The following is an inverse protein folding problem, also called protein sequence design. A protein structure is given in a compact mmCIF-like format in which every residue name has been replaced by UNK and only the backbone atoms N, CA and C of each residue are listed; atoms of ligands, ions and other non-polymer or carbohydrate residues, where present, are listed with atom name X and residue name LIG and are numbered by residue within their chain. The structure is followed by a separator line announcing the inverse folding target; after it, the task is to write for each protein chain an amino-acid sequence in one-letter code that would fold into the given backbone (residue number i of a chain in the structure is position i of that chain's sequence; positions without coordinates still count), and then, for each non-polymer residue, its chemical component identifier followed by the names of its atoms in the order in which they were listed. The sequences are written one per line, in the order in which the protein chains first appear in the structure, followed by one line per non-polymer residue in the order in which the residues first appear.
data_IF_941318943943
#
_entry.id   IF_941318943943
#
_cell.length_a   1.000
_cell.length_b   1.000
_cell.length_c   1.000
_cell.angle_alpha   90.00
_cell.angle_beta   90.00
_cell.angle_gamma   90.00
#
_symmetry.space_group_name_H-M   'P 1'
#
loop_
_entity.id
_entity.type
_entity.pdbx_description
1 polymer ?
#
# COMPACT_ATOMS: atom_id res chain seq x y z
N UNK A 1 5.51 -41.97 -25.59
CA UNK A 1 5.98 -40.44 -25.54
C UNK A 1 7.28 -40.72 -24.98
N UNK A 2 8.70 -40.84 -25.54
CA UNK A 2 9.91 -39.98 -24.82
C UNK A 2 9.88 -39.23 -24.37
N UNK A 3 10.30 -38.62 -22.87
CA UNK A 3 9.99 -37.61 -22.30
C UNK A 3 10.76 -36.19 -22.97
N UNK A 4 10.47 -35.16 -23.11
CA UNK A 4 11.53 -34.18 -23.98
C UNK A 4 12.33 -33.97 -23.29
N UNK A 5 12.59 -34.48 -21.69
CA UNK A 5 13.60 -34.70 -20.94
C UNK A 5 14.31 -35.46 -20.96
N UNK A 6 14.40 -36.99 -21.83
CA UNK A 6 14.91 -37.83 -21.93
C UNK A 6 15.87 -38.11 -23.45
N UNK A 7 15.31 -37.05 -24.33
CA UNK A 7 15.55 -36.33 -25.31
C UNK A 7 16.50 -35.63 -25.29
N UNK A 8 16.41 -34.34 -24.27
CA UNK A 8 17.77 -33.20 -24.07
C UNK A 8 18.77 -33.66 -23.27
N UNK A 9 18.68 -35.00 -22.96
CA UNK A 9 19.62 -35.70 -21.76
C UNK A 9 20.52 -36.72 -23.03
N UNK A 10 19.96 -36.72 -24.39
CA UNK A 10 20.63 -37.65 -25.20
C UNK A 10 21.35 -36.52 -26.40
N UNK A 11 21.04 -35.62 -26.21
CA UNK A 11 21.85 -33.79 -26.72
C UNK A 11 23.37 -33.82 -26.68
N UNK A 12 23.12 -33.77 -24.48
CA UNK A 12 23.71 -33.09 -23.97
C UNK A 12 25.22 -34.35 -24.16
N UNK A 13 25.14 -35.70 -24.32
CA UNK A 13 26.26 -36.44 -24.37
C UNK A 13 26.88 -35.76 -25.56
N UNK A 14 28.53 -35.59 -25.44
CA UNK A 14 29.35 -35.23 -26.13
C UNK A 14 29.49 -36.71 -27.30
N UNK A 15 28.81 -36.63 -28.25
CA UNK A 15 28.90 -36.89 -29.50
C UNK A 15 30.21 -36.62 -30.28
N UNK A 16 31.26 -37.32 -30.31
CA UNK A 16 32.76 -37.03 -30.86
C UNK A 16 31.90 -36.79 -32.37
N UNK A 17 31.37 -36.06 -33.11
CA UNK A 17 31.23 -35.76 -33.80
C UNK A 17 32.49 -35.24 -34.74
N UNK A 18 32.88 -36.40 -35.96
CA UNK A 18 34.19 -35.78 -36.67
C UNK A 18 34.04 -35.60 -38.30
N UNK A 19 32.77 -35.41 -38.68
CA UNK A 19 32.34 -35.18 -40.16
C UNK A 19 31.00 -33.91 -40.07
N UNK A 20 31.30 -33.39 -40.88
CA UNK A 20 30.29 -32.59 -41.63
C UNK A 20 28.82 -33.19 -42.23
N UNK A 21 29.12 -34.46 -42.69
CA UNK A 21 27.77 -35.61 -42.49
C UNK A 21 27.14 -36.20 -41.58
N UNK A 22 27.77 -36.22 -40.66
CA UNK A 22 27.41 -36.63 -39.05
C UNK A 22 26.93 -35.65 -38.66
N UNK A 23 27.41 -34.35 -38.64
CA UNK A 23 26.30 -33.28 -38.51
C UNK A 23 25.03 -33.13 -39.04
N UNK A 24 25.10 -33.26 -39.96
CA UNK A 24 24.43 -33.14 -41.10
C UNK A 24 22.96 -34.12 -40.89
N UNK A 25 23.29 -35.21 -40.84
CA UNK A 25 22.55 -36.63 -40.42
C UNK A 25 21.78 -36.55 -38.87
N UNK A 26 22.83 -35.99 -37.87
CA UNK A 26 22.27 -35.37 -37.06
C UNK A 26 21.42 -34.15 -36.87
N UNK A 27 21.05 -33.37 -37.23
CA UNK A 27 20.58 -32.05 -37.38
C UNK A 27 19.30 -32.99 -38.08
N UNK A 28 19.28 -33.41 -39.34
CA UNK A 28 18.28 -33.77 -39.83
C UNK A 28 17.35 -34.99 -39.22
N UNK A 29 18.12 -35.66 -37.95
CA UNK A 29 17.00 -36.68 -37.51
C UNK A 29 16.31 -35.88 -36.00
N UNK A 30 17.01 -34.74 -35.99
CA UNK A 30 16.52 -33.87 -34.71
C UNK A 30 16.03 -32.92 -35.31
N UNK A 31 15.57 -32.26 -36.50
CA UNK A 31 15.40 -31.38 -37.07
C UNK A 31 13.87 -30.58 -36.55
N UNK A 32 12.95 -31.47 -36.43
CA UNK A 32 11.42 -30.93 -35.91
C UNK A 32 11.78 -31.10 -34.11
N UNK A 33 13.01 -31.23 -33.41
CA UNK A 33 12.95 -31.21 -32.51
C UNK A 33 13.55 -29.81 -32.21
N UNK A 34 14.67 -29.45 -33.21
CA UNK A 34 15.38 -28.11 -33.29
C UNK A 34 14.44 -27.01 -33.13
N UNK A 35 13.66 -27.61 -34.45
CA UNK A 35 12.74 -26.15 -34.71
C UNK A 35 11.74 -25.68 -33.72
N UNK A 36 11.18 -26.63 -33.16
CA UNK A 36 10.66 -26.33 -32.08
C UNK A 36 11.05 -26.10 -30.72
N UNK A 37 12.08 -26.59 -30.40
CA UNK A 37 12.88 -25.60 -29.37
C UNK A 37 13.70 -24.03 -29.38
N UNK A 38 14.20 -23.77 -30.62
CA UNK A 38 15.12 -23.07 -31.15
C UNK A 38 14.31 -22.04 -32.06
N UNK A 39 13.57 -22.34 -33.04
CA UNK A 39 12.92 -21.87 -33.78
C UNK A 39 11.16 -21.61 -34.08
N UNK A 40 10.93 -21.96 -33.50
CA UNK A 40 9.06 -21.56 -32.75
C UNK A 40 8.99 -20.30 -32.03
N UNK A 41 8.70 -19.73 -32.63
CA UNK A 41 8.41 -18.21 -32.42
C UNK A 41 7.14 -18.14 -31.22
N UNK A 42 6.33 -18.91 -30.39
CA UNK A 42 5.71 -19.70 -29.77
C UNK A 42 5.87 -20.05 -28.38
N UNK A 43 7.31 -20.76 -29.05
CA UNK A 43 8.47 -21.02 -28.12
C UNK A 43 8.11 -22.23 -26.81
N UNK A 44 6.68 -23.20 -27.62
CA UNK A 44 5.84 -24.03 -26.91
C UNK A 44 6.46 -25.13 -26.40
N UNK A 45 7.65 -25.33 -26.78
CA UNK A 45 8.18 -26.53 -25.79
C UNK A 45 9.08 -26.12 -24.95
N UNK A 46 9.67 -24.57 -25.20
CA UNK A 46 10.91 -24.18 -24.19
C UNK A 46 9.58 -23.77 -22.83
N UNK A 47 8.41 -22.80 -22.67
CA UNK A 47 7.75 -22.70 -22.39
C UNK A 47 6.86 -23.99 -21.16
N UNK A 48 6.93 -24.78 -22.02
CA UNK A 48 6.18 -26.17 -20.79
C UNK A 48 7.73 -26.52 -20.22
N UNK A 49 9.14 -26.68 -20.55
CA UNK A 49 10.08 -27.29 -19.70
C UNK A 49 10.38 -25.61 -18.45
N UNK A 50 10.40 -24.64 -19.40
CA UNK A 50 10.23 -23.57 -17.95
C UNK A 50 9.03 -24.06 -16.72
N UNK A 51 7.88 -24.06 -17.24
CA UNK A 51 6.92 -24.01 -16.46
C UNK A 51 7.33 -24.87 -15.23
N UNK A 52 7.74 -26.62 -15.48
CA UNK A 52 8.18 -27.32 -15.07
C UNK A 52 9.29 -27.00 -13.50
N UNK A 53 9.97 -26.08 -14.45
CA UNK A 53 11.36 -25.73 -13.52
C UNK A 53 11.23 -24.41 -12.49
N UNK A 54 10.08 -23.69 -12.24
CA UNK A 54 9.88 -22.43 -11.84
C UNK A 54 7.98 -22.34 -12.01
N UNK A 55 7.50 -22.41 -10.80
CA UNK A 55 6.12 -21.70 -10.52
C UNK A 55 5.71 -20.04 -10.87
N UNK A 56 5.05 -20.02 -12.03
CA UNK A 56 5.24 -19.20 -12.84
C UNK A 56 3.50 -18.47 -12.69
N UNK A 57 2.78 -18.75 -11.71
CA UNK A 57 1.26 -18.32 -11.88
C UNK A 57 0.55 -18.11 -12.73
N UNK A 58 -0.55 -17.50 -12.78
CA UNK A 58 -1.32 -17.47 -13.91
C UNK A 58 -1.03 -16.03 -14.75
N UNK A 59 0.38 -16.03 -15.04
CA UNK A 59 1.38 -15.42 -16.15
C UNK A 59 0.96 -16.03 -17.60
N UNK A 60 -0.07 -15.22 -18.51
CA UNK A 60 -0.29 -15.80 -19.74
C UNK A 60 1.17 -15.76 -20.73
N UNK A 61 1.23 -17.14 -21.70
CA UNK A 61 2.51 -17.49 -22.16
C UNK A 61 3.26 -16.61 -23.14
N UNK A 62 2.91 -15.41 -23.17
CA UNK A 62 2.82 -14.33 -24.13
C UNK A 62 3.88 -13.10 -23.46
N UNK A 63 3.49 -12.82 -22.03
CA UNK A 63 4.49 -12.18 -20.72
C UNK A 63 5.68 -13.29 -20.48
N UNK A 64 5.32 -14.43 -20.23
CA UNK A 64 6.37 -15.19 -20.02
C UNK A 64 7.37 -15.18 -21.09
N UNK A 65 7.25 -15.85 -22.04
CA UNK A 65 8.26 -15.09 -23.38
C UNK A 65 9.13 -13.68 -23.39
N UNK A 66 7.98 -13.14 -23.21
CA UNK A 66 8.56 -11.32 -23.08
C UNK A 66 9.33 -11.88 -21.60
N UNK A 67 9.31 -12.15 -20.46
CA UNK A 67 10.14 -11.76 -19.20
C UNK A 67 11.39 -13.04 -19.87
N UNK A 68 11.08 -13.98 -20.42
CA UNK A 68 12.54 -14.78 -20.92
C UNK A 68 13.32 -14.13 -21.76
N UNK A 69 13.29 -13.54 -22.61
CA UNK A 69 13.77 -12.87 -23.80
C UNK A 69 14.70 -11.31 -23.06
N UNK A 70 13.71 -11.05 -22.05
CA UNK A 70 14.43 -9.97 -21.28
C UNK A 70 15.45 -10.38 -20.29
N UNK A 71 16.04 -11.80 -20.28
CA UNK A 71 16.95 -12.36 -19.59
C UNK A 71 18.41 -11.92 -19.95
N UNK A 72 19.03 -11.20 -19.23
CA UNK A 72 20.42 -10.59 -19.38
C UNK A 72 21.99 -12.14 -19.82
N UNK A 73 21.12 -13.21 -18.82
CA UNK A 73 21.91 -13.95 -18.87
C UNK A 73 22.13 -15.32 -20.00
N UNK A 74 20.33 -14.99 -20.51
CA UNK A 74 20.33 -16.14 -21.86
C UNK A 74 20.06 -17.33 -21.40
N UNK A 75 19.74 -18.30 -22.67
CA UNK A 75 19.80 -19.88 -23.04
C UNK A 75 21.08 -20.09 -22.17
N UNK A 76 22.61 -19.23 -22.70
CA UNK A 76 23.66 -20.08 -22.42
C UNK A 76 24.33 -20.37 -20.92
N UNK A 77 23.61 -19.35 -20.25
CA UNK A 77 23.73 -19.64 -18.68
C UNK A 77 23.46 -20.95 -17.87
N UNK A 78 24.63 -20.92 -16.67
CA UNK A 78 24.21 -22.12 -15.62
C UNK A 78 22.76 -22.18 -15.45
N UNK A 79 22.05 -23.40 -15.50
CA UNK A 79 20.92 -23.72 -14.80
C UNK A 79 20.14 -22.86 -13.78
N UNK A 80 21.37 -22.72 -12.35
CA UNK A 80 21.05 -22.20 -11.32
C UNK A 80 21.00 -20.97 -11.61
N UNK A 81 21.79 -20.19 -12.19
CA UNK A 81 21.76 -18.62 -12.53
C UNK A 81 20.21 -17.63 -13.29
N UNK A 82 19.73 -18.79 -14.46
CA UNK A 82 19.04 -18.87 -15.18
C UNK A 82 17.51 -18.40 -14.38
N UNK A 83 17.89 -19.75 -13.35
CA UNK A 83 16.24 -19.85 -12.93
C UNK A 83 16.13 -18.93 -11.98
N UNK A 84 17.38 -18.39 -11.15
CA UNK A 84 17.61 -17.54 -10.20
C UNK A 84 16.66 -15.73 -10.63
N UNK A 85 17.32 -15.90 -11.90
CA UNK A 85 17.10 -14.61 -12.53
C UNK A 85 15.67 -14.65 -13.43
N UNK A 86 15.29 -15.73 -13.34
CA UNK A 86 13.81 -15.71 -14.21
C UNK A 86 12.78 -15.60 -13.13
N UNK A 87 12.98 -16.22 -11.71
CA UNK A 87 12.63 -16.01 -10.50
C UNK A 87 12.02 -14.53 -10.28
N UNK A 88 13.52 -14.04 -10.23
CA UNK A 88 13.30 -12.58 -9.94
C UNK A 88 12.41 -11.77 -10.89
N UNK A 89 12.60 -12.18 -11.99
CA UNK A 89 11.35 -11.64 -13.24
C UNK A 89 10.10 -11.30 -12.91
N UNK A 90 9.70 -13.43 -12.84
CA UNK A 90 8.60 -13.45 -12.37
C UNK A 90 8.09 -12.42 -10.77
N UNK A 91 8.26 -12.96 -10.20
CA UNK A 91 8.46 -11.78 -8.76
C UNK A 91 7.74 -10.63 -9.18
N UNK A 92 8.89 -9.79 -9.79
CA UNK A 92 8.72 -8.30 -10.46
C UNK A 92 7.38 -8.32 -11.15
N UNK A 93 7.21 -9.35 -12.01
CA UNK A 93 6.16 -8.68 -13.12
C UNK A 93 4.53 -9.21 -11.59
N UNK A 94 4.69 -10.46 -11.05
CA UNK A 94 3.62 -10.18 -9.96
C UNK A 94 3.20 -9.29 -8.57
N UNK A 95 4.40 -8.49 -8.54
CA UNK A 95 4.11 -7.26 -7.86
C UNK A 95 3.75 -6.49 -8.67
N UNK A 96 4.12 -5.71 -9.74
CA UNK A 96 3.85 -5.02 -10.84
C UNK A 96 2.22 -5.19 -10.92
N UNK A 97 1.78 -6.54 -11.21
CA UNK A 97 0.68 -6.78 -11.58
C UNK A 97 -0.42 -6.37 -10.40
N UNK A 98 -0.01 -6.80 -8.73
CA UNK A 98 -0.66 -6.54 -7.60
C UNK A 98 -0.79 -5.11 -7.20
N UNK A 99 0.54 -4.74 -7.50
CA UNK A 99 0.39 -3.17 -7.46
C UNK A 99 -0.91 -2.27 -8.01
N UNK A 100 -0.66 -3.03 -9.61
CA UNK A 100 -1.85 -2.20 -10.38
C UNK A 100 -3.64 -2.86 -10.00
N UNK A 101 -3.57 -3.56 -9.61
CA UNK A 101 -4.78 -4.47 -8.44
C UNK A 101 -5.19 -3.34 -7.41
N UNK A 102 -4.26 -3.28 -6.85
CA UNK A 102 -4.15 -2.32 -5.59
C UNK A 102 -4.96 -1.21 -5.96
N UNK A 103 -4.10 -0.62 -6.78
CA UNK A 103 -4.21 0.82 -7.23
C UNK A 103 -6.23 1.54 -7.85
N UNK A 104 -5.97 0.08 -8.63
CA UNK A 104 -7.66 -0.17 -9.19
C UNK A 104 -8.48 -0.08 -8.05
N UNK A 105 -8.84 -1.06 -7.40
CA UNK A 105 -9.62 -1.25 -5.62
C UNK A 105 -9.46 0.04 -5.05
N UNK A 106 -8.38 0.59 -4.69
CA UNK A 106 -8.03 2.06 -4.08
C UNK A 106 -9.56 2.99 -5.36
N UNK A 107 -8.98 3.23 -6.31
CA UNK A 107 -9.82 3.86 -7.31
C UNK A 107 -11.75 3.33 -6.86
N UNK A 108 -11.59 2.08 -6.87
CA UNK A 108 -12.77 1.49 -6.94
C UNK A 108 -13.20 2.34 -5.51
N UNK A 109 -12.75 2.31 -4.30
CA UNK A 109 -13.37 2.29 -2.98
C UNK A 109 -13.40 3.95 -2.90
N UNK A 110 -12.42 4.65 -3.76
CA UNK A 110 -12.54 6.04 -3.17
C UNK A 110 -12.54 7.38 -3.79
N UNK A 111 -12.63 6.30 -5.33
CA UNK A 111 -12.46 7.12 -6.49
C UNK A 111 -11.86 8.57 -7.15
N UNK A 112 -10.55 7.97 -6.48
CA UNK A 112 -9.12 9.11 -6.60
C UNK A 112 -8.56 7.69 -7.76
N UNK A 113 -7.34 8.46 -8.34
CA UNK A 113 -6.19 7.64 -8.70
C UNK A 113 -5.30 7.71 -8.41
N UNK A 114 -4.55 8.08 -6.94
CA UNK A 114 -3.80 7.92 -6.01
C UNK A 114 -4.60 7.94 -4.46
N UNK A 115 -3.60 7.79 -3.43
CA UNK A 115 -3.56 7.80 -2.01
C UNK A 115 -3.05 9.42 -1.86
N UNK A 116 -2.04 10.02 -2.51
CA UNK A 116 -1.88 11.69 -3.00
C UNK A 116 -2.78 12.46 -3.10
N UNK A 117 -4.01 11.91 -4.16
CA UNK A 117 -4.64 12.78 -4.72
C UNK A 117 -5.71 12.63 -3.52
N UNK A 118 -6.14 12.11 -3.26
CA UNK A 118 -7.32 11.75 -1.80
C UNK A 118 -6.87 12.66 -0.76
N UNK A 119 -6.00 12.50 -0.83
CA UNK A 119 -5.19 12.90 0.93
C UNK A 119 -5.34 14.77 0.44
N UNK A 120 -5.05 15.14 -0.85
CA UNK A 120 -5.01 16.39 -1.26
C UNK A 120 -6.47 16.64 -1.22
N UNK A 121 -7.10 16.19 -1.84
CA UNK A 121 -8.64 16.94 -2.01
C UNK A 121 -9.86 16.70 -0.65
N UNK A 122 -9.58 15.96 -0.31
CA UNK A 122 -10.18 15.59 1.53
C UNK A 122 -9.49 16.45 2.59
N UNK A 123 -8.09 16.56 2.49
CA UNK A 123 -7.29 17.62 3.22
C UNK A 123 -6.95 16.96 4.62
N UNK A 124 -6.80 15.48 4.35
CA UNK A 124 -6.38 14.55 5.29
C UNK A 124 -5.62 13.44 5.14
N UNK A 125 -4.52 12.85 6.04
CA UNK A 125 -3.73 11.46 5.64
C UNK A 125 -4.70 11.03 4.81
N UNK A 126 -4.74 9.95 3.79
CA UNK A 126 -5.37 8.94 2.94
C UNK A 126 -5.35 7.69 4.00
N UNK A 127 -4.06 6.70 5.00
CA UNK A 127 -4.86 5.87 5.77
C UNK A 127 -6.52 6.69 6.72
N UNK A 128 -6.77 7.51 6.79
CA UNK A 128 -8.47 7.39 7.16
C UNK A 128 -8.93 6.71 6.50
N UNK A 129 -8.73 6.59 4.96
CA UNK A 129 -9.79 5.60 4.08
C UNK A 129 -9.51 4.10 5.16
N UNK A 130 -8.98 3.56 6.06
CA UNK A 130 -9.09 2.28 5.98
C UNK A 130 -8.66 2.29 7.73
N UNK A 131 -9.62 3.50 8.39
CA UNK A 131 -8.72 3.79 10.18
C UNK A 131 -9.29 2.46 10.51
N UNK A 132 -9.82 1.58 10.34
CA UNK A 132 -10.27 0.45 10.94
C UNK A 132 -10.28 -0.48 10.72
N UNK A 133 -8.94 -0.53 10.37
CA UNK A 133 -7.95 -2.15 10.11
C UNK A 133 -6.88 -1.67 10.67
N UNK A 134 -6.02 -3.25 11.34
CA UNK A 134 -5.35 -2.77 11.87
C UNK A 134 -4.06 -2.13 11.33
N UNK A 135 -3.42 -1.99 10.16
CA UNK A 135 -2.22 -1.01 10.02
C UNK A 135 -2.50 -0.34 8.60
N UNK A 136 -3.57 0.64 8.90
CA UNK A 136 -3.83 1.40 7.50
C UNK A 136 -2.55 2.48 7.02
N UNK A 137 -1.66 2.70 7.72
CA UNK A 137 -0.47 3.41 7.09
C UNK A 137 0.08 2.35 6.24
N UNK A 138 0.43 1.23 6.53
CA UNK A 138 0.94 0.01 5.59
C UNK A 138 0.19 -0.47 4.53
N UNK A 139 -1.35 -0.07 4.52
CA UNK A 139 -1.48 -0.24 3.56
C UNK A 139 -1.93 0.93 2.08
N UNK A 140 -2.19 1.98 2.77
CA UNK A 140 -1.37 3.25 1.68
C UNK A 140 -0.01 3.14 1.04
N UNK A 141 0.98 2.88 1.85
CA UNK A 141 2.20 2.60 1.63
C UNK A 141 2.13 1.41 0.31
N UNK A 142 1.83 0.09 0.55
CA UNK A 142 1.80 -0.86 -0.37
C UNK A 142 0.91 -0.62 -1.64
N UNK A 143 0.02 0.14 -1.70
CA UNK A 143 -1.22 1.21 -2.79
C UNK A 143 0.30 1.96 -3.19
N UNK A 144 0.50 2.96 -2.54
CA UNK A 144 1.99 3.73 -3.01
C UNK A 144 3.25 3.35 -3.85
N UNK A 145 3.87 1.93 -2.98
CA UNK A 145 4.77 1.80 -3.63
C UNK A 145 4.76 0.73 -3.75
N UNK A 146 4.35 -0.47 -4.22
CA UNK A 146 4.19 -2.21 -4.26
C UNK A 146 5.25 -2.33 -4.40
N UNK A 147 6.69 -2.04 -5.30
CA UNK A 147 7.83 -2.28 -5.55
C UNK A 147 8.21 -2.62 -4.50
N UNK A 148 8.45 -2.32 -3.31
CA UNK A 148 9.36 -2.38 -1.49
C UNK A 148 8.81 -3.56 -0.87
N UNK A 149 7.43 -4.09 -1.95
CA UNK A 149 6.99 -5.40 -0.69
C UNK A 149 6.70 -6.73 -1.43
N UNK A 150 7.14 -7.45 -0.94
CA UNK A 150 6.79 -8.89 -1.33
C UNK A 150 5.73 -9.57 -1.85
N UNK A 151 5.60 -10.22 -3.11
CA UNK A 151 4.56 -10.20 -3.91
C UNK A 151 3.23 -11.31 -2.47
N UNK A 152 3.75 -11.65 -2.01
CA UNK A 152 2.90 -12.63 -0.58
C UNK A 152 2.27 -11.35 0.12
N UNK A 153 3.05 -10.22 0.43
CA UNK A 153 2.30 -8.97 1.02
C UNK A 153 1.07 -8.18 0.68
N UNK A 154 1.51 -7.88 -0.48
CA UNK A 154 0.80 -7.38 -1.27
C UNK A 154 -0.40 -7.84 -1.78
N UNK A 155 -0.53 -9.29 -1.23
CA UNK A 155 -1.52 -9.94 -1.93
C UNK A 155 -2.45 -10.11 -0.43
N UNK A 156 -1.99 -10.52 0.63
CA UNK A 156 -2.72 -9.97 2.06
C UNK A 156 -3.52 -8.62 2.03
N UNK A 157 -2.92 -7.42 1.55
CA UNK A 157 -3.20 -6.51 1.63
C UNK A 157 -4.86 -6.68 0.63
N UNK A 158 -4.04 -7.06 -0.35
CA UNK A 158 -5.25 -6.93 -1.71
C UNK A 158 -6.92 -7.93 -1.08
N UNK A 159 -6.45 -8.92 -0.43
CA UNK A 159 -7.37 -9.38 0.66
C UNK A 159 -8.55 -9.02 1.61
N UNK A 160 -7.67 -8.14 1.83
CA UNK A 160 -8.31 -7.16 3.11
C UNK A 160 -8.74 -5.81 2.35
N UNK A 161 -8.37 -5.94 1.55
CA UNK A 161 -8.89 -4.32 0.33
C UNK A 161 -10.40 -5.30 -0.06
N UNK A 162 -10.36 -6.15 -0.47
CA UNK A 162 -11.50 -6.65 -1.38
C UNK A 162 -12.91 -6.76 -0.83
N UNK A 163 -12.74 -6.59 0.65
CA UNK A 163 -13.93 -6.22 1.79
C UNK A 163 -13.96 -4.90 2.01
N UNK A 164 -13.88 -3.98 1.54
CA UNK A 164 -13.62 -3.01 1.84
C UNK A 164 -14.92 -2.24 1.12
N UNK A 165 -15.66 -1.07 1.87
CA UNK A 165 -16.90 -0.45 1.10
C UNK A 165 -16.36 0.38 0.35
N UNK A 166 -17.37 1.49 -0.48
CA UNK A 166 -17.07 3.02 -0.90
C UNK A 166 -16.59 3.62 0.26
N UNK A 167 -15.55 4.50 0.07
CA UNK A 167 -15.77 5.30 1.49
C UNK A 167 -16.48 6.36 1.75
N UNK A 168 -17.10 6.44 3.02
CA UNK A 168 -17.59 7.77 3.44
C UNK A 168 -16.43 8.99 4.21
N UNK A 169 -16.63 9.58 3.07
CA UNK A 169 -15.67 10.94 3.58
C UNK A 169 -15.90 11.57 4.74
N UNK A 170 -17.10 11.52 4.94
CA UNK A 170 -17.90 12.15 6.18
C UNK A 170 -17.30 11.22 7.83
N UNK A 171 -17.43 10.04 7.51
CA UNK A 171 -16.79 8.43 8.77
C UNK A 171 -15.38 9.09 8.38
N UNK A 172 -14.65 9.24 7.92
CA UNK A 172 -12.97 9.85 7.81
C UNK A 172 -12.97 11.08 8.46
N UNK A 173 -13.70 12.05 8.02
CA UNK A 173 -13.48 13.33 8.90
C UNK A 173 -13.79 13.10 10.23
N UNK A 174 -14.79 12.65 10.79
CA UNK A 174 -15.02 11.86 12.45
C UNK A 174 -13.91 11.68 12.60
N UNK A 175 -13.75 10.19 12.53
CA UNK A 175 -12.46 9.51 12.86
C UNK A 175 -11.01 10.49 13.05
N UNK A 176 -11.06 11.12 11.95
CA UNK A 176 -9.60 12.29 11.87
C UNK A 176 -9.64 13.16 13.31
N UNK A 177 -11.19 13.49 13.58
CA UNK A 177 -11.41 14.92 14.45
C UNK A 177 -11.41 13.90 16.21
N UNK A 178 -11.65 12.68 16.16
CA UNK A 178 -11.39 11.76 17.11
C UNK A 178 -10.30 11.25 17.22
N UNK A 179 -9.44 11.27 16.63
CA UNK A 179 -8.48 10.37 16.79
C UNK A 179 -7.29 11.96 17.37
N UNK A 180 -7.57 13.22 16.98
CA UNK A 180 -6.46 14.11 17.20
C UNK A 180 -7.02 15.01 18.56
N UNK A 181 -8.11 15.41 18.60
CA UNK A 181 -9.18 16.17 19.31
C UNK A 181 -8.97 15.62 20.85
N UNK A 182 -8.52 16.21 21.59
CA UNK A 182 -8.29 16.08 23.24
C UNK A 182 -9.86 15.76 23.80
N UNK A 183 -10.35 14.76 25.02
CA UNK A 183 -11.44 14.25 25.11
C UNK A 183 -12.15 15.47 25.66
N UNK A 184 -10.91 16.47 26.37
CA UNK A 184 -11.88 18.05 27.25
C UNK A 184 -12.30 18.29 26.37
N UNK A 185 -12.15 18.46 25.04
CA UNK A 185 -12.88 19.62 23.75
C UNK A 185 -13.69 18.92 22.74
N UNK A 186 -14.30 17.35 23.34
CA UNK A 186 -15.01 16.46 22.49
C UNK A 186 -16.33 16.72 22.49
N UNK A 187 -16.48 17.66 23.42
CA UNK A 187 -17.94 18.69 23.40
C UNK A 187 -18.04 19.49 22.97
N UNK A 188 -17.29 20.27 21.98
CA UNK A 188 -17.52 21.21 20.99
C UNK A 188 -17.61 20.71 20.34
N UNK A 189 -18.34 21.14 19.05
CA UNK A 189 -18.62 21.71 17.38
C UNK A 189 -16.84 21.40 16.73
N UNK A 190 -16.46 21.02 17.23
CA UNK A 190 -15.14 21.59 16.44
C UNK A 190 -15.49 21.25 15.10
N UNK A 191 -15.15 21.64 13.66
CA UNK A 191 -15.45 21.77 12.37
C UNK A 191 -14.48 21.33 11.46
N UNK A 192 -14.52 19.85 11.06
CA UNK A 192 -13.29 19.49 10.30
C UNK A 192 -12.70 20.57 9.36
N UNK A 193 -13.44 21.42 8.66
CA UNK A 193 -12.74 22.05 7.98
C UNK A 193 -12.31 23.44 8.05
N UNK A 194 -12.92 23.84 9.39
CA UNK A 194 -11.66 24.72 10.26
C UNK A 194 -10.31 24.26 11.16
N UNK A 195 -10.30 23.05 11.18
CA UNK A 195 -9.48 22.08 11.56
C UNK A 195 -8.33 21.82 10.40
N UNK A 196 -8.55 21.45 9.32
CA UNK A 196 -8.33 21.01 7.77
C UNK A 196 -7.58 22.30 7.70
N UNK A 197 -8.29 23.54 7.68
CA UNK A 197 -7.64 24.68 6.89
C UNK A 197 -6.37 25.03 7.92
N UNK A 198 -6.91 25.22 9.03
CA UNK A 198 -5.24 25.36 10.25
C UNK A 198 -3.88 24.46 10.06
N UNK A 199 -4.26 23.42 9.81
CA UNK A 199 -3.34 22.54 9.34
C UNK A 199 -2.42 22.63 8.39
N UNK A 200 -3.58 22.61 7.33
CA UNK A 200 -2.71 23.10 5.83
C UNK A 200 -1.69 24.10 5.74
N UNK A 201 -2.16 24.97 6.50
CA UNK A 201 -1.37 26.21 6.77
C UNK A 201 -0.18 25.93 8.15
N UNK A 202 -0.65 24.96 8.86
CA UNK A 202 0.92 25.11 9.90
C UNK A 202 1.76 23.97 8.83
N UNK A 203 1.29 22.90 8.28
CA UNK A 203 2.18 21.79 7.81
C UNK A 203 2.11 22.41 6.35
N UNK A 204 3.55 22.40 5.40
CA UNK A 204 3.64 22.18 4.38
C UNK A 204 3.34 21.07 3.76
N UNK A 205 3.41 20.87 2.56
CA UNK A 205 3.34 19.58 1.63
C UNK A 205 2.17 18.89 1.61
N UNK A 206 1.61 17.38 1.56
CA UNK A 206 0.73 16.89 1.24
C UNK A 206 0.24 16.49 3.02
N UNK A 207 -0.94 16.40 3.05
CA UNK A 207 -1.41 15.39 4.27
C UNK A 207 -1.30 14.28 4.41
N UNK A 208 -0.68 13.34 3.69
CA UNK A 208 0.17 12.12 3.76
C UNK A 208 1.29 12.35 5.19
N UNK A 209 2.18 13.60 4.63
CA UNK A 209 3.33 13.31 5.41
C UNK A 209 3.15 14.64 6.61
N UNK A 210 2.24 15.05 7.35
CA UNK A 210 2.13 14.97 8.53
C UNK A 210 2.73 14.58 9.72
N UNK A 211 3.24 14.74 10.44
CA UNK A 211 3.46 13.81 11.97
C UNK A 211 2.78 13.68 12.58
N UNK A 212 2.76 12.43 12.94
CA UNK A 212 1.65 11.36 13.66
C UNK A 212 1.19 12.25 15.07
N UNK A 213 2.16 13.19 15.61
CA UNK A 213 1.28 13.93 16.52
C UNK A 213 1.54 14.96 16.15
N UNK A 214 -0.19 15.42 16.33
CA UNK A 214 -0.32 16.96 15.49
C UNK A 214 -0.08 17.71 16.30
N UNK A 215 0.21 18.84 16.32
CA UNK A 215 0.02 20.31 17.60
C UNK A 215 -0.65 21.08 16.86
N UNK A 216 -2.24 20.73 17.78
CA UNK A 216 -3.48 21.78 18.01
C UNK A 216 -3.29 22.48 18.98
N UNK A 217 -1.88 22.83 19.97
CA UNK A 217 -2.37 23.75 21.21
C UNK A 217 -3.07 25.10 20.51
N UNK A 218 -2.34 25.88 19.68
CA UNK A 218 -2.50 27.03 19.14
C UNK A 218 -3.80 27.32 18.96
N UNK A 219 -4.54 25.98 17.92
CA UNK A 219 -5.64 26.09 17.83
C UNK A 219 -6.99 25.92 18.60
N UNK A 220 -6.56 24.98 19.51
CA UNK A 220 -7.60 25.14 20.83
C UNK A 220 -7.56 25.91 21.10
N UNK A 221 -6.52 27.14 21.79
CA UNK A 221 -6.63 27.93 22.36
C UNK A 221 -7.25 28.82 21.72
N UNK A 222 -7.18 29.15 20.51
CA UNK A 222 -8.26 29.90 19.38
C UNK A 222 -9.41 30.10 19.71
N UNK A 223 -9.75 28.63 19.11
CA UNK A 223 -11.45 27.85 20.11
C UNK A 223 -11.60 28.34 20.63
N UNK A 224 -11.11 27.56 22.00
CA UNK A 224 -11.69 28.28 23.24
C UNK A 224 -11.84 29.96 23.26
N UNK A 225 -11.10 30.29 23.38
CA UNK A 225 -11.28 32.12 23.42
C UNK A 225 -12.29 32.29 22.47
N UNK A 226 -12.54 32.19 21.37
CA UNK A 226 -13.35 32.69 20.25
C UNK A 226 -14.85 32.09 20.01
N UNK A 227 -15.17 30.22 20.92
CA UNK A 227 -16.24 29.96 20.68
C UNK A 227 -16.79 29.78 22.39
N UNK A 228 -15.93 29.12 22.85
CA UNK A 228 -16.01 28.28 24.02
C UNK A 228 -16.60 29.38 25.26
N UNK A 229 -15.09 30.07 25.38
CA UNK A 229 -15.34 30.79 26.56
C UNK A 229 -16.42 32.05 26.72
N UNK A 230 -16.74 32.57 25.94
CA UNK A 230 -18.05 33.06 25.49
C UNK A 230 -19.20 32.45 26.16
N UNK A 231 -19.38 31.71 26.16
CA UNK A 231 -20.47 30.30 26.09
C UNK A 231 -20.45 30.52 27.83
N UNK A 232 -19.50 29.70 27.97
CA UNK A 232 -18.91 29.42 29.30
C UNK A 232 -18.90 30.40 30.35
N UNK A 233 -18.94 31.82 29.53
CA UNK A 233 -18.86 32.98 30.67
C UNK A 233 -20.59 33.08 30.97
N UNK A 234 -21.34 33.63 29.33
CA UNK A 234 -22.64 33.48 29.32
C UNK A 234 -23.70 32.83 31.04
N UNK A 235 -23.41 31.62 30.77
CA UNK A 235 -23.34 29.93 31.20
C UNK A 235 -22.78 30.73 33.15
N UNK A 236 -22.23 31.27 33.25
CA UNK A 236 -21.65 31.69 34.74
C UNK A 236 -22.15 32.83 35.04
N UNK A 237 -22.74 34.02 34.05
CA UNK A 237 -23.28 35.03 34.51
C UNK A 237 -24.95 35.25 34.91
N UNK A 238 -25.01 33.32 34.43
CA UNK A 238 -26.58 33.35 34.75
C UNK A 238 -26.93 32.57 35.72
N UNK A 239 -25.76 32.07 36.12
CA UNK A 239 -25.60 31.09 37.33
C UNK A 239 -25.99 32.11 38.52
N UNK A 240 -26.92 31.21 40.39
CA UNK A 240 -26.60 32.09 41.13
C UNK A 240 -25.27 32.32 41.81
N UNK A 241 -25.18 33.53 42.80
CA UNK A 241 -24.30 33.13 43.68
C UNK A 241 -23.88 31.97 44.58
N UNK A 242 -24.94 31.25 44.86
CA UNK A 242 -24.84 30.00 45.88
C UNK A 242 -24.11 28.86 45.23
N UNK A 243 -25.26 28.80 43.98
CA UNK A 243 -24.35 28.16 42.96
C UNK A 243 -22.88 27.99 42.43
N UNK A 244 -22.68 29.12 41.86
CA UNK A 244 -21.39 29.87 41.60
C UNK A 244 -20.41 29.21 42.71
N UNK A 245 -20.45 29.96 43.95
CA UNK A 245 -19.82 29.31 44.64
C UNK A 245 -19.40 28.06 45.33
N UNK A 246 -20.90 27.26 45.35
CA UNK A 246 -20.13 25.89 45.23
C UNK A 246 -19.71 25.30 44.11
N UNK A 247 -20.07 25.71 42.87
CA UNK A 247 -18.75 25.00 41.66
C UNK A 247 -17.29 25.87 41.91
N UNK A 248 -17.50 27.03 42.15
CA UNK A 248 -15.87 27.11 42.77
C UNK A 248 -15.37 26.39 43.48
N UNK A 249 -15.25 26.19 44.62
CA UNK A 249 -15.26 25.25 45.71
C UNK A 249 -14.89 24.17 45.32
N UNK A 250 -15.76 23.13 44.75
CA UNK A 250 -15.68 22.06 43.80
C UNK A 250 -14.43 22.28 43.18
N UNK A 251 -14.72 22.82 41.88
CA UNK A 251 -13.17 23.27 41.18
C UNK A 251 -11.84 23.34 41.68
N UNK A 252 -11.92 24.20 42.87
CA UNK A 252 -10.88 24.40 43.52
C UNK A 252 -9.99 23.47 44.53
N UNK A 253 -11.17 22.50 44.87
CA UNK A 253 -10.92 20.63 45.77
C UNK A 253 -10.12 19.78 44.44
N UNK A 254 -10.50 20.13 43.04
CA UNK A 254 -10.39 18.97 42.31
C UNK A 254 -9.25 19.61 41.69
N UNK A 255 -9.04 20.89 41.10
CA UNK A 255 -7.67 21.12 40.69
C UNK A 255 -6.70 21.79 41.44
N UNK A 256 -5.49 21.41 41.50
CA UNK A 256 -4.80 22.19 41.95
C UNK A 256 -4.27 23.67 41.50
N UNK A 257 -4.15 23.88 40.30
CA UNK A 257 -3.95 25.48 39.20
C UNK A 257 -5.01 26.30 40.03
N UNK A 258 -6.37 26.05 39.77
CA UNK A 258 -7.32 26.78 40.84
C UNK A 258 -7.25 26.96 42.26
N UNK A 259 -7.78 25.93 42.80
CA UNK A 259 -7.05 26.23 44.07
C UNK A 259 -6.01 27.02 44.89
N UNK A 260 -4.49 27.04 43.88
CA UNK A 260 -3.48 28.30 44.30
C UNK A 260 -4.07 29.60 43.57
N UNK A 261 -4.91 29.75 42.72
CA UNK A 261 -5.48 31.28 42.43
C UNK A 261 -5.99 31.89 44.19
N UNK A 262 -6.33 31.06 45.12
CA UNK A 262 -7.15 31.29 46.19
C UNK A 262 -6.59 31.03 47.42
N UNK A 263 -5.14 30.81 46.88
CA UNK A 263 -4.29 30.23 48.37
C UNK A 263 -3.86 31.64 48.63
N UNK A 264 -3.76 32.43 50.02
CA UNK A 264 -3.04 33.26 50.30
C UNK A 264 -2.20 32.97 51.63
#
# INVERSE_FOLDING_TARGET
MADLIDCIESLDKPQNVKTIEEIQQTVAANYNLIDNLFYDSKMVASLKIIKGMVETGPIPDSELINLIQDLSSGYSSPEITFTRELKGKIEDYEKKSLGRKLLNRWKEVTQSSSPSEWAATNHMPAYFVFFDYDNPKLIIQCISHPEDYSAEKLNAIMQSLNTAGITDVKRCQAAFIDEHIPSKYKGFNISFGSLASYLMKRYSGSPNTWPDKLDLSEYLTSQYKTEIAPQAIAEIKQMNAEELKSKILSLAADNEDIGLIFWK
#
